data_IF_387943973908
#
_entry.id   IF_387943973908
#
_cell.length_a   1.000
_cell.length_b   1.000
_cell.length_c   1.000
_cell.angle_alpha   90.00
_cell.angle_beta   90.00
_cell.angle_gamma   90.00
#
_symmetry.space_group_name_H-M   'P 1'
#
loop_
_entity.id
_entity.type
_entity.pdbx_description
1 polymer ?
#
# COMPACT_ATOMS: atom_id res chain seq x y z
N UNK A 1 5.55 -18.79 -5.05
CA UNK A 1 5.88 -18.70 -3.55
C UNK A 1 5.58 -17.78 -3.39
N UNK A 2 6.79 -16.91 -3.71
CA UNK A 2 6.96 -15.45 -2.75
C UNK A 2 5.88 -14.48 -2.51
N UNK A 3 4.75 -14.50 -3.65
CA UNK A 3 3.80 -13.11 -3.69
C UNK A 3 2.71 -13.56 -2.54
N UNK A 4 2.55 -14.85 -2.35
CA UNK A 4 1.54 -15.63 -1.39
C UNK A 4 2.40 -15.34 -0.02
N UNK A 5 3.26 -15.56 0.48
CA UNK A 5 4.50 -15.08 1.87
C UNK A 5 3.79 -13.86 1.73
N UNK A 6 4.01 -12.66 1.31
CA UNK A 6 4.27 -11.39 1.65
C UNK A 6 2.18 -10.91 1.48
N UNK A 7 1.58 -11.74 1.21
CA UNK A 7 -0.04 -11.31 1.37
C UNK A 7 -0.13 -11.85 2.94
N UNK A 8 0.34 -13.17 3.27
CA UNK A 8 0.18 -13.80 4.29
C UNK A 8 0.93 -12.84 5.48
N UNK A 9 2.03 -12.34 5.28
CA UNK A 9 2.58 -11.48 6.11
C UNK A 9 1.80 -9.87 6.57
N UNK A 10 1.59 -9.03 5.17
CA UNK A 10 0.67 -8.06 5.29
C UNK A 10 -0.61 -8.48 6.09
N UNK A 11 -0.85 -9.27 5.70
CA UNK A 11 -2.85 -9.79 7.12
C UNK A 11 -2.07 -10.57 8.27
N UNK A 12 -1.39 -10.79 9.04
CA UNK A 12 -0.41 -10.62 10.04
C UNK A 12 -0.73 -9.30 10.68
N UNK A 13 0.05 -8.14 10.01
CA UNK A 13 0.39 -7.36 10.85
C UNK A 13 -0.98 -6.26 10.52
N UNK A 14 -2.05 -6.35 9.58
CA UNK A 14 -3.22 -6.04 9.87
C UNK A 14 -3.80 -6.31 10.81
N UNK A 15 -3.91 -7.86 11.39
CA UNK A 15 -4.41 -8.47 12.42
C UNK A 15 -4.25 -8.35 13.78
N UNK A 16 -2.35 -8.24 13.91
CA UNK A 16 -1.54 -8.07 14.90
C UNK A 16 -2.15 -6.27 15.71
N UNK A 17 -2.05 -5.77 14.40
CA UNK A 17 -1.97 -4.13 14.99
C UNK A 17 -3.82 -3.83 15.44
N UNK A 18 -4.66 -5.06 15.22
CA UNK A 18 -6.21 -5.09 14.98
C UNK A 18 -6.52 -3.55 14.01
N UNK A 19 -5.80 -3.44 12.69
CA UNK A 19 -6.12 -2.79 12.14
C UNK A 19 -7.58 -3.12 11.12
N UNK A 20 -8.67 -1.96 10.44
CA UNK A 20 -9.64 -2.17 9.52
C UNK A 20 -8.46 -3.57 8.18
N UNK A 21 -9.55 -4.20 7.68
CA UNK A 21 -9.10 -5.07 6.64
C UNK A 21 -9.03 -4.16 5.23
N UNK A 22 -7.74 -4.37 4.71
CA UNK A 22 -7.22 -3.93 3.64
C UNK A 22 -8.60 -3.32 2.39
N UNK A 23 -8.69 -1.89 2.45
CA UNK A 23 -9.65 -1.19 0.99
C UNK A 23 -9.74 -2.14 -0.15
N UNK A 24 -11.21 -2.30 -0.36
CA UNK A 24 -11.25 -3.15 -1.80
C UNK A 24 -10.25 -2.98 -2.79
N UNK A 25 -10.47 -1.40 -3.00
CA UNK A 25 -9.75 -0.94 -4.39
C UNK A 25 -8.22 -1.11 -3.95
N UNK A 26 -7.49 -0.64 -2.64
CA UNK A 26 -6.41 -0.97 -2.74
C UNK A 26 -5.69 -2.29 -2.78
N UNK A 27 -6.73 -3.52 -2.37
CA UNK A 27 -6.73 -4.63 -2.40
C UNK A 27 -6.34 -5.16 -4.08
N UNK A 28 -6.94 -4.42 -4.95
CA UNK A 28 -6.81 -4.73 -6.02
C UNK A 28 -5.60 -3.82 -6.90
N UNK A 29 -5.07 -2.64 -6.51
CA UNK A 29 -4.12 -2.22 -6.94
C UNK A 29 -2.76 -3.40 -6.18
N UNK A 30 -2.88 -3.26 -4.97
CA UNK A 30 -1.68 -3.94 -4.87
C UNK A 30 -1.59 -5.80 -5.50
N UNK A 31 -2.74 -6.34 -5.57
CA UNK A 31 -2.68 -7.75 -6.43
C UNK A 31 -2.46 -7.49 -8.01
N UNK A 32 -2.54 -6.22 -8.43
CA UNK A 32 -2.55 -6.41 -9.84
C UNK A 32 -0.89 -5.80 -9.77
N UNK A 33 -0.25 -5.30 -9.07
CA UNK A 33 1.38 -4.55 -9.06
C UNK A 33 1.99 -5.93 -8.78
N UNK A 34 2.03 -6.53 -7.72
CA UNK A 34 2.20 -7.96 -7.60
C UNK A 34 1.97 -8.84 -8.75
N UNK A 35 1.12 -9.07 -9.06
CA UNK A 35 0.82 -9.80 -10.50
C UNK A 35 2.10 -9.11 -11.44
N UNK A 36 1.86 -7.95 -11.89
CA UNK A 36 3.18 -7.57 -12.89
C UNK A 36 4.16 -7.47 -12.13
N UNK A 37 4.87 -7.96 -11.29
CA UNK A 37 6.01 -8.65 -11.03
C UNK A 37 6.58 -7.72 -9.75
N UNK A 38 6.12 -6.74 -9.34
CA UNK A 38 6.51 -5.52 -8.40
C UNK A 38 6.22 -6.61 -7.07
N UNK A 39 6.30 -6.00 -5.83
CA UNK A 39 7.33 -6.46 -4.27
C UNK A 39 6.78 -4.97 -3.92
N UNK A 40 5.89 -5.71 -2.28
CA UNK A 40 5.81 -5.09 -1.06
C UNK A 40 7.62 -5.22 -0.21
N UNK A 41 8.36 -4.12 -0.43
CA UNK A 41 9.19 -3.37 -0.07
C UNK A 41 9.13 -3.88 1.59
N UNK A 42 8.17 -3.25 2.25
CA UNK A 42 8.15 -3.01 3.31
C UNK A 42 6.59 -2.49 3.73
N UNK A 43 6.13 -2.98 5.27
CA UNK A 43 4.69 -2.71 5.66
C UNK A 43 5.36 -1.66 6.62
N UNK A 44 4.69 -0.44 7.10
CA UNK A 44 4.69 0.10 7.91
C UNK A 44 3.25 0.31 9.09
N UNK A 45 3.53 0.48 10.29
CA UNK A 45 1.69 0.73 10.80
C UNK A 45 2.35 1.78 11.64
N UNK A 46 1.79 2.52 11.51
CA UNK A 46 1.72 4.21 12.13
C UNK A 46 2.86 4.95 11.38
N UNK A 47 3.13 6.43 11.59
CA UNK A 47 3.25 7.79 11.04
C UNK A 47 2.57 8.77 10.80
N UNK A 48 3.57 9.72 10.53
CA UNK A 48 2.86 11.45 10.23
C UNK A 48 1.72 11.47 11.14
N UNK A 49 1.70 11.32 12.23
CA UNK A 49 1.05 11.63 13.73
C UNK A 49 -0.55 10.47 14.00
N UNK A 50 -0.36 9.80 12.94
CA UNK A 50 -1.80 8.80 13.44
C UNK A 50 -1.02 7.37 13.57
N UNK A 51 -0.96 6.53 14.14
CA UNK A 51 -0.52 5.84 15.16
C UNK A 51 -1.13 4.13 14.65
N UNK A 52 -2.14 4.39 13.50
CA UNK A 52 -3.14 3.50 13.09
C UNK A 52 -3.11 3.59 12.01
N UNK A 53 -2.48 3.89 10.85
CA UNK A 53 -2.16 4.23 9.53
C UNK A 53 -1.59 3.26 9.00
N UNK A 54 -1.96 2.64 8.12
CA UNK A 54 -0.98 1.28 7.63
C UNK A 54 -0.32 1.95 6.18
N UNK A 55 0.74 1.68 6.17
CA UNK A 55 1.60 1.83 5.10
C UNK A 55 1.88 0.88 4.31
N UNK A 56 2.39 0.69 2.98
CA UNK A 56 2.20 -0.40 2.24
C UNK A 56 3.41 -0.13 0.86
N UNK A 57 4.44 -0.29 0.99
CA UNK A 57 5.33 -0.14 -0.21
C UNK A 57 5.84 -1.25 -0.67
N UNK A 58 5.63 -0.54 -2.12
CA UNK A 58 6.22 -1.24 -3.34
C UNK A 58 7.54 -0.76 -3.67
N UNK A 59 8.09 -1.81 -4.06
CA UNK A 59 9.36 -1.69 -4.64
C UNK A 59 9.89 -1.10 -5.60
N UNK A 60 9.07 -0.56 -7.34
CA UNK A 60 8.99 -0.36 -7.98
C UNK A 60 7.78 0.89 -7.92
N UNK A 61 7.60 1.36 -9.11
CA UNK A 61 6.94 2.51 -9.49
C UNK A 61 5.54 1.64 -10.06
N UNK A 62 4.42 2.36 -9.77
CA UNK A 62 3.09 1.72 -10.03
C UNK A 62 3.28 1.15 -11.69
N UNK A 63 2.84 0.40 -12.31
CA UNK A 63 2.55 -0.22 -13.74
C UNK A 63 1.31 -0.09 -14.29
N UNK A 64 0.28 0.79 -13.48
CA UNK A 64 -0.64 1.32 -14.15
C UNK A 64 -1.67 2.10 -13.46
N UNK A 65 -2.07 3.53 -13.10
CA UNK A 65 -2.51 4.17 -12.74
C UNK A 65 -4.01 3.87 -13.36
N UNK A 66 -4.52 3.35 -12.03
CA UNK A 66 -5.75 3.73 -11.64
C UNK A 66 -6.83 4.63 -11.41
N UNK A 67 -7.79 4.92 -12.24
CA UNK A 67 -8.73 5.89 -11.41
C UNK A 67 -9.73 5.29 -10.71
N UNK A 68 -9.66 5.67 -9.25
CA UNK A 68 -10.43 4.95 -8.23
C UNK A 68 -10.75 5.92 -7.75
N UNK A 69 -12.74 5.89 -7.22
CA UNK A 69 -13.69 7.13 -6.76
C UNK A 69 -13.31 6.70 -4.96
N UNK A 70 -12.53 5.53 -4.29
CA UNK A 70 -12.83 5.49 -3.07
C UNK A 70 -11.11 5.88 -2.39
N UNK A 71 -10.21 6.05 -3.43
CA UNK A 71 -8.84 5.73 -2.59
C UNK A 71 -8.51 7.44 -3.81
N UNK A 72 -7.91 8.05 -2.50
CA UNK A 72 -7.02 9.07 -3.53
C UNK A 72 -5.75 9.13 -3.92
N UNK A 73 -5.53 9.11 -5.57
CA UNK A 73 -4.29 9.41 -6.12
C UNK A 73 -3.56 10.36 -6.07
N UNK A 74 -2.02 10.37 -5.35
CA UNK A 74 -1.09 11.91 -5.65
C UNK A 74 0.51 10.88 -5.90
N UNK A 75 0.82 11.89 -7.02
CA UNK A 75 2.27 12.34 -6.93
C UNK A 75 2.94 12.82 -6.40
N UNK A 76 4.07 12.16 -5.49
CA UNK A 76 4.40 12.27 -4.66
C UNK A 76 5.69 13.24 -4.95
N UNK A 77 6.42 12.17 -5.67
CA UNK A 77 7.78 12.68 -6.39
C UNK A 77 8.89 13.15 -5.70
N UNK A 78 9.40 12.69 -4.48
CA UNK A 78 9.86 13.39 -3.70
C UNK A 78 10.88 11.78 -3.22
N UNK A 79 12.19 11.79 -3.28
CA UNK A 79 13.39 10.93 -3.40
C UNK A 79 13.41 10.37 -1.73
N UNK A 80 13.36 11.63 -0.78
CA UNK A 80 13.05 11.07 0.93
C UNK A 80 11.87 10.14 1.19
N UNK A 81 10.79 10.34 0.54
CA UNK A 81 9.59 9.49 0.53
C UNK A 81 9.27 8.39 -0.40
N UNK A 82 8.67 8.52 -1.59
CA UNK A 82 8.13 7.85 -2.46
C UNK A 82 7.74 8.16 -3.79
N UNK A 83 7.53 8.23 -4.63
CA UNK A 83 7.53 8.28 -6.13
C UNK A 83 5.84 8.59 -5.80
N UNK A 84 4.66 7.71 -6.09
CA UNK A 84 3.19 8.08 -6.22
C UNK A 84 2.42 7.26 -5.02
N UNK A 85 1.56 7.47 -4.53
CA UNK A 85 0.58 6.86 -3.30
C UNK A 85 -1.07 6.73 -4.05
N UNK A 86 -1.35 5.60 -3.25
CA UNK A 86 -2.86 5.29 -3.28
C UNK A 86 -3.29 5.59 -1.74
N UNK A 87 -4.16 6.33 -1.62
CA UNK A 87 -4.54 6.37 -0.05
C UNK A 87 -6.20 6.29 0.33
N UNK A 88 -6.13 5.36 1.23
CA UNK A 88 -7.91 5.88 1.51
C UNK A 88 -7.81 6.44 3.04
N UNK A 89 -8.73 7.60 3.26
CA UNK A 89 -8.37 7.97 3.88
C UNK A 89 -9.47 8.07 4.92
N UNK A 90 -10.71 6.83 4.86
CA UNK A 90 -11.71 6.74 5.52
C UNK A 90 -10.73 5.18 6.66
N UNK A 91 -10.29 4.46 5.81
CA UNK A 91 -9.52 3.44 6.78
C UNK A 91 -8.24 3.84 6.90
N UNK A 92 -7.73 5.27 6.90
CA UNK A 92 -6.33 4.99 7.37
C UNK A 92 -5.07 4.14 6.55
N UNK A 93 -5.56 3.77 5.43
CA UNK A 93 -4.45 2.98 4.27
C UNK A 93 -4.23 3.59 3.59
N UNK A 94 -2.58 3.27 3.04
CA UNK A 94 -2.09 3.78 2.11
C UNK A 94 -0.76 3.08 1.33
N UNK A 95 -1.35 2.82 0.14
CA UNK A 95 -0.17 1.87 -1.34
C UNK A 95 0.86 3.22 -1.46
N UNK A 96 2.01 2.85 -1.25
CA UNK A 96 3.03 3.75 -2.32
C UNK A 96 4.03 2.54 -2.81
N UNK A 97 4.44 3.77 -4.17
CA UNK A 97 5.76 3.21 -4.88
C UNK A 97 6.89 3.77 -4.47
N UNK A 98 8.12 3.34 -4.27
CA UNK A 98 9.57 4.02 -4.66
C UNK A 98 9.66 4.29 -6.17
N UNK A 99 11.04 4.87 -5.79
CA UNK A 99 11.47 5.21 -7.88
C UNK A 99 12.11 4.14 -8.41
#
# INVERSE_FOLDING_TARGET
>A
MKKQQQIKELNKIIKDNKLSKLNNELEKILYSELKSGNKIREVSVGGFGDEEHLFIFLDKPFTSKIEVYTVKYKEINDPHYWKEEYTDLQNKQTVACYF
#
